data_IF_626272211110
#
_entry.id   IF_626272211110
#
_cell.length_a   1.000
_cell.length_b   1.000
_cell.length_c   1.000
_cell.angle_alpha   90.00
_cell.angle_beta   90.00
_cell.angle_gamma   90.00
#
_symmetry.space_group_name_H-M   'P 1'
#
loop_
_entity.id
_entity.type
_entity.pdbx_description
1 polymer ?
#
# COMPACT_ATOMS: atom_id res chain seq x y z
N UNK A 1 0.84 7.10 -12.50
CA UNK A 1 0.20 5.45 -13.17
C UNK A 1 0.53 4.22 -13.07
N UNK A 2 2.25 3.76 -12.55
CA UNK A 2 2.35 2.63 -12.76
C UNK A 2 2.00 2.45 -11.32
N UNK A 3 2.27 3.38 -10.00
CA UNK A 3 1.61 3.12 -8.70
C UNK A 3 0.18 1.89 -8.84
N UNK A 4 -0.25 2.48 -9.34
CA UNK A 4 -2.19 2.00 -9.42
C UNK A 4 -2.21 0.97 -10.22
N UNK A 5 -1.43 0.77 -11.12
CA UNK A 5 -1.83 -0.67 -11.83
C UNK A 5 -0.97 -1.41 -11.27
N UNK A 6 0.34 -1.10 -10.45
CA UNK A 6 0.89 -2.15 -9.49
C UNK A 6 0.35 -2.33 -8.54
N UNK A 7 -0.22 -1.38 -7.81
CA UNK A 7 -1.29 -2.20 -6.83
C UNK A 7 -2.38 -3.11 -7.23
N UNK A 8 -2.93 -2.74 -8.10
CA UNK A 8 -4.26 -3.69 -8.65
C UNK A 8 -3.78 -5.39 -9.62
N UNK A 9 -2.45 -5.13 -10.04
CA UNK A 9 -2.25 -6.16 -10.55
C UNK A 9 -1.12 -6.82 -10.06
N UNK A 10 -0.16 -6.42 -9.08
CA UNK A 10 0.74 -7.15 -8.44
C UNK A 10 0.45 -8.54 -7.82
N UNK A 11 1.52 -9.57 -8.51
CA UNK A 11 0.93 -10.96 -8.10
C UNK A 11 2.55 -11.25 -6.85
N UNK A 12 3.50 -10.47 -6.25
CA UNK A 12 4.77 -10.42 -5.77
C UNK A 12 4.78 -9.25 -4.58
N UNK A 13 5.28 -9.46 -3.46
CA UNK A 13 5.48 -8.31 -2.22
C UNK A 13 6.34 -7.48 -2.84
N UNK A 14 5.66 -5.76 -2.42
CA UNK A 14 6.67 -5.07 -3.34
C UNK A 14 5.99 -4.38 -5.08
N UNK A 15 6.37 -5.28 -5.31
CA UNK A 15 5.89 -5.25 -7.17
C UNK A 15 7.26 -4.74 -7.60
N UNK A 16 6.47 -3.80 -9.16
CA UNK A 16 7.17 -3.17 -9.55
C UNK A 16 7.50 -1.73 -8.47
N UNK A 17 6.37 -1.21 -8.31
CA UNK A 17 6.97 0.14 -7.44
C UNK A 17 8.31 -0.27 -6.39
N UNK A 18 8.23 -1.56 -5.54
CA UNK A 18 9.39 -2.07 -4.93
C UNK A 18 10.82 -1.95 -5.82
N UNK A 19 11.01 -2.18 -6.92
CA UNK A 19 12.24 -2.53 -7.53
C UNK A 19 12.36 -0.95 -8.06
N UNK A 20 11.44 0.17 -8.77
CA UNK A 20 11.82 1.26 -8.86
C UNK A 20 12.12 2.02 -7.90
N UNK A 21 11.57 1.88 -6.78
CA UNK A 21 12.15 2.74 -5.25
C UNK A 21 13.46 1.99 -5.18
N UNK A 22 13.64 0.71 -5.25
CA UNK A 22 15.34 0.19 -5.16
C UNK A 22 15.90 1.38 -6.17
N UNK A 23 15.60 1.01 -7.42
CA UNK A 23 16.63 1.50 -8.43
C UNK A 23 17.00 3.17 -8.29
N UNK A 24 15.89 3.98 -7.87
CA UNK A 24 15.64 5.47 -7.47
C UNK A 24 16.66 5.54 -6.28
N UNK A 25 16.74 4.67 -4.92
CA UNK A 25 17.76 4.88 -4.15
C UNK A 25 19.28 4.30 -4.31
N UNK A 26 19.52 3.81 -5.01
CA UNK A 26 20.84 2.87 -5.61
C UNK A 26 21.53 4.08 -6.39
N UNK A 27 20.60 4.26 -7.40
CA UNK A 27 21.08 5.80 -8.35
C UNK A 27 21.14 6.76 -7.77
N UNK A 28 20.47 7.21 -6.55
CA UNK A 28 20.23 8.57 -6.19
C UNK A 28 19.93 9.82 -6.86
N UNK A 29 18.85 9.16 -7.53
CA UNK A 29 18.46 10.12 -8.65
C UNK A 29 17.25 11.09 -7.94
N UNK A 30 17.79 12.65 -7.57
CA UNK A 30 16.90 13.58 -7.06
C UNK A 30 15.83 13.33 -7.44
N UNK A 31 15.46 13.58 -8.94
CA UNK A 31 14.30 14.38 -9.85
C UNK A 31 13.23 12.99 -9.80
N UNK A 32 13.33 11.65 -9.63
CA UNK A 32 13.01 10.59 -9.88
C UNK A 32 12.62 10.48 -8.44
N UNK A 33 13.59 10.67 -7.36
CA UNK A 33 12.94 10.69 -5.37
C UNK A 33 11.65 11.40 -5.37
N UNK A 34 11.69 13.13 -5.87
CA UNK A 34 11.01 14.01 -5.76
C UNK A 34 9.78 13.75 -6.48
N UNK A 35 9.63 13.35 -7.29
CA UNK A 35 8.84 12.72 -7.81
C UNK A 35 8.01 11.82 -7.56
N UNK A 36 8.50 10.79 -6.81
CA UNK A 36 7.78 9.27 -6.03
C UNK A 36 7.46 10.03 -4.89
N UNK A 37 8.19 10.90 -3.96
CA UNK A 37 8.00 11.65 -2.84
C UNK A 37 6.40 12.04 -2.88
N UNK A 38 6.49 13.25 -3.77
CA UNK A 38 5.53 14.04 -4.09
C UNK A 38 3.98 12.70 -4.20
N UNK A 39 4.27 11.75 -4.95
CA UNK A 39 3.37 11.05 -5.20
C UNK A 39 2.58 10.24 -4.80
N UNK A 40 3.76 9.68 -3.80
CA UNK A 40 3.16 8.73 -3.26
C UNK A 40 3.37 8.53 -1.72
N UNK A 41 4.65 9.89 -1.54
CA UNK A 41 5.29 10.63 -0.04
C UNK A 41 6.05 9.54 0.70
N UNK A 42 6.64 8.67 -0.38
CA UNK A 42 7.65 7.78 -0.08
C UNK A 42 9.15 8.70 -0.18
N UNK A 43 9.83 9.02 1.02
CA UNK A 43 11.00 9.57 1.34
C UNK A 43 12.16 8.55 0.43
N UNK A 44 12.66 8.22 -0.91
CA UNK A 44 13.93 7.47 -1.18
C UNK A 44 15.48 8.31 -0.77
N UNK A 45 15.25 9.39 -0.32
CA UNK A 45 17.09 9.59 -0.87
C UNK A 45 17.08 10.45 0.86
N UNK A 46 16.66 9.79 1.76
CA UNK A 46 16.85 9.73 3.22
C UNK A 46 17.78 8.97 4.11
N UNK A 47 18.62 9.75 4.54
CA UNK A 47 19.76 8.75 5.00
C UNK A 47 18.89 8.20 6.50
N UNK A 48 18.42 6.77 6.23
CA UNK A 48 17.92 6.48 7.17
C UNK A 48 18.81 5.64 7.83
N UNK A 49 19.24 5.36 9.27
CA UNK A 49 20.23 3.99 9.68
C UNK A 49 19.16 3.10 9.44
N UNK A 50 20.09 2.01 8.77
CA UNK A 50 19.02 0.34 8.52
C UNK A 50 19.35 0.02 10.24
N UNK A 51 18.53 0.79 10.94
CA UNK A 51 18.09 -0.36 12.32
C UNK A 51 17.68 -1.87 11.55
N UNK A 52 19.13 -2.06 11.68
CA UNK A 52 19.24 -3.96 11.73
C UNK A 52 18.64 -4.46 12.34
N UNK A 53 17.24 -5.26 12.05
CA UNK A 53 16.17 -5.98 13.31
C UNK A 53 17.43 -6.47 14.34
N UNK A 54 17.21 -6.59 15.56
CA UNK A 54 17.93 -7.69 16.00
C UNK A 54 17.31 -9.17 16.29
N UNK A 55 18.25 -9.91 15.37
CA UNK A 55 18.12 -11.29 15.44
C UNK A 55 17.99 -12.32 16.48
N UNK A 56 16.85 -11.61 17.67
CA UNK A 56 16.57 -12.75 19.02
C UNK A 56 15.27 -13.10 19.20
N UNK A 57 14.70 -13.86 17.75
CA UNK A 57 13.05 -13.82 17.83
C UNK A 57 13.22 -14.99 18.36
N UNK A 58 12.36 -15.50 19.68
CA UNK A 58 11.75 -16.56 20.15
C UNK A 58 11.07 -17.78 19.41
N UNK A 59 11.40 -18.92 19.15
CA UNK A 59 11.06 -19.94 18.20
C UNK A 59 9.71 -20.24 19.29
N UNK A 60 8.30 -19.95 19.01
CA UNK A 60 6.91 -20.15 19.21
C UNK A 60 6.46 -21.36 18.51
N UNK A 61 5.48 -22.14 19.24
CA UNK A 61 5.19 -23.60 18.56
C UNK A 61 4.23 -23.24 17.38
N UNK A 62 3.80 -21.90 17.12
CA UNK A 62 3.02 -21.26 16.10
C UNK A 62 4.03 -21.15 15.05
N UNK A 63 5.50 -20.61 15.06
CA UNK A 63 6.36 -20.67 13.76
C UNK A 63 6.48 -21.85 13.24
N UNK A 64 5.99 -22.78 14.49
CA UNK A 64 6.90 -24.08 13.38
C UNK A 64 5.89 -25.07 12.83
N UNK A 65 4.33 -24.96 13.33
CA UNK A 65 2.95 -25.47 12.56
C UNK A 65 2.83 -24.40 11.36
N UNK A 66 3.23 -23.01 11.36
CA UNK A 66 3.46 -22.21 10.27
C UNK A 66 4.32 -22.69 9.26
N UNK A 67 5.52 -22.82 9.61
CA UNK A 67 7.15 -23.57 8.88
C UNK A 67 6.39 -24.84 8.69
N UNK A 68 5.68 -25.76 8.42
CA UNK A 68 4.89 -26.90 8.28
C UNK A 68 3.99 -26.56 7.08
N UNK A 69 3.02 -26.32 7.28
CA UNK A 69 2.35 -25.46 6.56
C UNK A 69 2.47 -24.89 5.21
N UNK A 70 3.46 -24.25 5.78
CA UNK A 70 4.41 -23.41 4.37
C UNK A 70 5.10 -24.14 3.39
N UNK A 71 5.78 -25.82 4.03
CA UNK A 71 6.62 -26.25 3.24
C UNK A 71 5.09 -27.43 2.56
N UNK A 72 4.29 -27.79 3.22
CA UNK A 72 3.20 -28.41 1.87
C UNK A 72 2.42 -27.36 1.21
N UNK A 73 2.86 -26.07 1.36
CA UNK A 73 1.81 -25.03 0.35
C UNK A 73 3.15 -25.18 -0.43
N UNK A 74 4.34 -24.80 -0.59
CA UNK A 74 5.20 -25.12 -1.51
C UNK A 74 4.93 -26.22 -2.29
N UNK A 75 4.79 -27.84 -1.76
CA UNK A 75 4.71 -28.47 -2.55
C UNK A 75 3.85 -28.56 -2.97
N UNK A 76 2.55 -28.23 -3.15
CA UNK A 76 1.21 -28.09 -4.00
C UNK A 76 1.84 -27.23 -4.84
N UNK A 77 2.46 -26.06 -4.92
CA UNK A 77 2.95 -25.06 -5.85
C UNK A 77 3.87 -25.84 -6.97
N UNK A 78 4.67 -26.73 -6.30
CA UNK A 78 5.54 -26.91 -7.41
C UNK A 78 5.07 -28.24 -8.29
N UNK A 79 3.60 -28.71 -7.63
CA UNK A 79 2.49 -29.32 -8.22
C UNK A 79 1.79 -29.08 -9.26
N UNK A 80 2.00 -27.59 -9.16
CA UNK A 80 0.56 -27.32 -10.05
C UNK A 80 1.23 -26.70 -11.46
N UNK A 81 0.67 -27.18 -12.36
CA UNK A 81 1.15 -26.63 -13.81
C UNK A 81 1.39 -25.19 -13.76
N UNK A 82 2.36 -24.85 -14.59
CA UNK A 82 2.40 -23.67 -15.04
C UNK A 82 1.17 -22.53 -15.16
N UNK A 83 0.17 -22.98 -15.88
CA UNK A 83 -0.94 -22.32 -16.32
C UNK A 83 -1.48 -21.87 -14.82
N UNK A 84 -1.69 -22.30 -14.06
CA UNK A 84 -2.70 -22.01 -12.56
C UNK A 84 -1.81 -21.32 -11.95
N UNK A 85 -0.68 -21.83 -11.71
CA UNK A 85 0.35 -21.65 -10.61
C UNK A 85 0.37 -20.19 -10.14
N UNK A 86 0.10 -19.27 -10.93
CA UNK A 86 0.62 -17.92 -11.01
C UNK A 86 -0.88 -16.97 -10.26
N UNK A 87 -2.44 -18.03 -10.81
CA UNK A 87 -3.43 -17.35 -10.66
C UNK A 87 -3.85 -18.05 -9.12
N UNK A 88 -3.43 -19.17 -8.65
CA UNK A 88 -3.80 -19.66 -7.61
C UNK A 88 -2.93 -19.47 -6.46
N UNK A 89 -1.76 -19.15 -6.41
CA UNK A 89 -0.79 -18.56 -5.53
C UNK A 89 -0.36 -17.28 -5.42
N UNK A 90 -1.35 -16.65 -4.75
CA UNK A 90 -0.84 -14.81 -4.28
C UNK A 90 0.31 -14.97 -3.70
N UNK A 91 1.79 -14.13 -3.62
CA UNK A 91 2.97 -14.17 -2.91
C UNK A 91 2.83 -12.83 -1.89
N UNK A 92 1.71 -12.25 -2.23
CA UNK A 92 1.76 -10.64 -1.56
C UNK A 92 0.82 -10.89 -0.02
N UNK A 93 1.17 -9.88 0.60
CA UNK A 93 0.79 -10.22 1.69
C UNK A 93 -0.67 -9.67 1.75
N UNK A 94 -1.85 -9.63 2.81
CA UNK A 94 -3.12 -9.38 2.64
C UNK A 94 -2.94 -7.84 2.80
N UNK A 95 -3.38 -6.88 1.75
CA UNK A 95 -3.66 -5.67 2.11
C UNK A 95 -2.81 -4.81 0.85
N UNK A 96 -1.70 -6.01 0.25
CA UNK A 96 -1.03 -5.50 -0.43
C UNK A 96 -1.57 -5.27 -2.16
N UNK A 97 -2.46 -5.96 -2.39
CA UNK A 97 -3.08 -6.35 -3.69
C UNK A 97 -4.10 -5.59 -3.79
N UNK A 98 -4.91 -4.54 -4.42
CA UNK A 98 -6.50 -4.05 -4.10
C UNK A 98 -6.98 -4.07 -5.07
N UNK A 99 -7.75 -4.92 -4.93
CA UNK A 99 -8.62 -5.69 -5.87
C UNK A 99 -9.75 -4.66 -6.76
N UNK A 100 -9.92 -3.33 -5.79
CA UNK A 100 -11.23 -2.26 -6.18
C UNK A 100 -10.10 -1.24 -6.21
N UNK A 101 -10.23 -0.41 -7.30
CA UNK A 101 -9.54 1.03 -7.22
C UNK A 101 -10.64 2.06 -7.50
N UNK A 102 -10.92 3.20 -6.66
CA UNK A 102 -12.26 4.31 -7.00
C UNK A 102 -11.78 5.51 -7.56
N UNK A 103 -11.95 6.07 -8.40
CA UNK A 103 -12.13 7.50 -8.71
C UNK A 103 -13.39 8.33 -7.58
N UNK A 104 -13.55 9.38 -8.03
CA UNK A 104 -14.18 10.33 -6.93
C UNK A 104 -15.78 10.29 -7.48
N UNK A 105 -15.89 9.81 -8.81
CA UNK A 105 -16.83 9.26 -9.79
C UNK A 105 -17.51 8.26 -9.22
N UNK A 106 -17.06 7.24 -9.22
CA UNK A 106 -17.31 5.74 -8.85
C UNK A 106 -17.25 5.81 -7.52
N UNK A 107 -16.90 6.71 -6.81
CA UNK A 107 -16.74 6.15 -5.65
C UNK A 107 -18.49 6.75 -4.77
N UNK A 108 -18.37 8.25 -5.65
CA UNK A 108 -19.64 9.23 -5.13
C UNK A 108 -20.46 8.50 -5.32
N UNK A 109 -20.73 7.85 -6.58
CA UNK A 109 -21.75 6.89 -6.67
C UNK A 109 -22.41 5.94 -6.43
N UNK A 110 -21.67 4.94 -5.84
CA UNK A 110 -21.60 4.05 -4.89
C UNK A 110 -21.76 4.55 -3.06
N UNK A 111 -21.88 5.28 -3.07
CA UNK A 111 -21.76 5.78 -1.89
C UNK A 111 -23.62 6.43 -1.78
N UNK A 112 -23.51 7.32 -2.81
CA UNK A 112 -25.02 7.44 -2.97
C UNK A 112 -26.05 6.61 -3.26
N UNK A 113 -25.84 5.16 -4.03
CA UNK A 113 -26.27 3.87 -4.07
C UNK A 113 -26.52 3.94 -2.43
N UNK A 114 -25.37 3.86 -1.52
CA UNK A 114 -25.81 3.22 -0.39
C UNK A 114 -26.56 4.08 0.27
N UNK A 115 -26.88 4.87 -0.02
CA UNK A 115 -28.26 6.04 1.06
C UNK A 115 -27.19 6.97 1.61
N UNK A 116 -25.58 7.52 1.24
CA UNK A 116 -25.04 8.66 1.71
C UNK A 116 -25.38 9.72 1.07
N UNK A 117 -25.34 10.53 1.79
CA UNK A 117 -25.42 12.12 1.31
C UNK A 117 -25.19 13.32 1.01
N UNK A 118 -24.65 14.55 1.05
CA UNK A 118 -23.92 15.69 0.88
C UNK A 118 -22.16 14.67 0.83
N UNK A 119 -22.26 14.26 -0.53
CA UNK A 119 -20.88 13.86 -0.95
C UNK A 119 -19.56 14.90 -1.70
N UNK A 120 -18.74 14.75 -0.50
CA UNK A 120 -17.35 15.78 -0.64
C UNK A 120 -16.42 15.45 -1.02
N UNK A 121 -15.54 15.63 -2.38
CA UNK A 121 -14.13 15.57 -2.29
C UNK A 121 -13.33 16.63 -1.31
N UNK A 122 -12.63 15.67 -0.91
CA UNK A 122 -11.88 16.58 0.40
C UNK A 122 -10.39 17.33 0.19
N UNK A 123 -9.62 17.22 0.94
CA UNK A 123 -8.21 17.77 0.96
C UNK A 123 -7.39 16.65 2.26
N UNK A 124 -6.28 16.30 1.93
CA UNK A 124 -5.59 15.56 3.20
C UNK A 124 -5.67 15.68 4.24
N UNK A 125 -5.71 17.30 4.53
CA UNK A 125 -5.67 18.20 6.05
C UNK A 125 -6.54 18.94 6.34
N UNK A 126 -8.10 18.30 5.33
CA UNK A 126 -9.08 19.25 5.90
C UNK A 126 -10.10 18.46 5.85
N UNK A 127 -10.98 18.45 6.98
CA UNK A 127 -12.47 17.64 7.12
C UNK A 127 -13.28 18.46 7.99
N UNK A 128 -14.81 17.99 7.98
CA UNK A 128 -15.84 18.29 9.10
C UNK A 128 -15.65 17.84 10.45
N UNK A 129 -14.96 17.19 10.69
CA UNK A 129 -14.04 16.63 12.14
C UNK A 129 -13.30 17.84 12.36
N UNK A 130 -13.89 18.41 14.07
CA UNK A 130 -13.02 19.26 14.88
C UNK A 130 -11.91 18.76 15.18
N UNK A 131 -11.06 19.79 14.79
CA UNK A 131 -9.72 19.26 15.02
C UNK A 131 -8.88 18.33 14.59
N UNK A 132 -9.44 18.10 12.98
CA UNK A 132 -9.14 16.33 12.56
C UNK A 132 -7.39 16.30 12.61
N UNK A 133 -6.43 17.52 12.12
CA UNK A 133 -5.39 17.16 11.55
C UNK A 133 -4.42 16.81 13.32
N UNK A 134 -4.83 17.10 14.68
CA UNK A 134 -4.29 16.38 15.63
C UNK A 134 -4.66 14.91 15.82
N UNK A 135 -5.11 14.16 15.08
CA UNK A 135 -5.30 12.70 14.88
C UNK A 135 -4.63 12.19 14.20
N UNK A 136 -3.10 13.12 13.23
CA UNK A 136 -2.12 12.62 12.45
C UNK A 136 -2.84 11.18 11.43
N UNK A 137 -4.13 11.26 11.14
CA UNK A 137 -4.41 9.85 10.19
C UNK A 137 -4.14 10.25 8.63
N UNK A 138 -4.26 11.45 8.37
CA UNK A 138 -4.30 11.37 6.53
C UNK A 138 -2.67 12.18 6.34
N UNK A 139 -2.51 13.31 7.60
CA UNK A 139 -0.79 14.01 7.54
C UNK A 139 0.26 13.42 8.47
N UNK A 140 1.14 14.02 8.06
CA UNK A 140 2.78 13.33 9.10
C UNK A 140 2.77 14.65 9.54
N UNK A 141 3.14 14.71 10.59
CA UNK A 141 4.08 15.04 12.04
C UNK A 141 4.17 17.02 11.04
N UNK A 142 5.17 16.73 10.28
CA UNK A 142 5.52 18.14 9.43
C UNK A 142 4.34 18.57 8.87
N UNK A 143 3.13 17.89 8.71
CA UNK A 143 2.06 18.87 8.15
C UNK A 143 1.68 18.15 6.37
N UNK A 144 2.94 17.37 5.80
CA UNK A 144 2.65 16.74 4.76
C UNK A 144 1.67 15.50 4.58
N UNK A 145 0.81 15.34 3.30
CA UNK A 145 0.20 14.28 3.23
C UNK A 145 0.91 12.44 3.10
N UNK A 146 0.31 12.39 4.11
CA UNK A 146 1.04 11.02 4.64
C UNK A 146 1.04 10.05 3.39
N UNK A 147 0.10 10.22 2.08
CA UNK A 147 0.50 9.38 1.24
C UNK A 147 0.72 10.14 -0.41
N UNK A 148 1.12 11.44 0.03
CA UNK A 148 1.86 12.55 -1.15
C UNK A 148 0.23 12.66 -1.62
N UNK A 149 0.20 13.55 -2.77
CA UNK A 149 -0.65 14.28 -3.64
C UNK A 149 -1.90 12.84 -4.48
N UNK A 150 -1.40 12.46 -4.99
CA UNK A 150 -2.29 11.42 -5.20
C UNK A 150 -3.32 10.00 -4.57
N UNK A 151 -3.72 10.52 -3.90
CA UNK A 151 -4.52 9.77 -2.80
C UNK A 151 -6.06 10.78 -2.57
N UNK A 152 -7.21 10.04 -3.07
CA UNK A 152 -8.41 10.50 -2.78
C UNK A 152 -9.07 10.52 -1.53
N UNK A 153 -9.78 11.57 -1.07
CA UNK A 153 -10.25 11.71 0.37
C UNK A 153 -11.50 12.16 0.07
N UNK A 154 -12.58 11.65 0.60
CA UNK A 154 -13.98 11.58 0.66
C UNK A 154 -14.93 11.70 1.58
N UNK A 155 -15.77 12.88 1.96
CA UNK A 155 -16.61 12.55 3.41
C UNK A 155 -17.90 12.65 2.83
N UNK A 156 -18.72 12.04 3.35
CA UNK A 156 -20.57 11.71 3.41
C UNK A 156 -21.63 11.74 4.57
N UNK A 157 -22.67 12.09 4.63
CA UNK A 157 -23.15 12.20 5.57
C UNK A 157 -24.29 11.11 4.94
N UNK A 158 -24.68 10.43 6.72
CA UNK A 158 -25.70 9.55 6.56
C UNK A 158 -27.01 9.58 7.24
#
# INVERSE_FOLDING_TARGET
MIEMLDQMVRMQSGGQMGECFHKVSVSKDRIKADFIEQRVGERLITPHAVTKPSLKSKITLDKLTNKILNLYLKSLYFLAPRSIRDEVFIRTSIGERHKWAYDSFSLKRLLTQAGFSDIQTMRYDHSQIPHFNTYLLDINADGSAYKGVSSLYMEARA
#
